data_IF_041015823973
#
_entry.id   IF_041015823973
#
_cell.length_a   1.000
_cell.length_b   1.000
_cell.length_c   1.000
_cell.angle_alpha   90.00
_cell.angle_beta   90.00
_cell.angle_gamma   90.00
#
_symmetry.space_group_name_H-M   'P 1'
#
loop_
_entity.id
_entity.type
_entity.pdbx_description
1 polymer ?
#
# COMPACT_ATOMS: atom_id res chain seq x y z
N UNK A 1 11.37 -15.77 -1.92
CA UNK A 1 10.60 -14.94 -3.32
C UNK A 1 9.71 -13.79 -3.36
N UNK A 2 9.19 -12.84 -4.60
CA UNK A 2 9.05 -11.96 -4.28
C UNK A 2 7.56 -11.70 -4.04
N UNK A 3 6.85 -13.05 -3.56
CA UNK A 3 5.37 -12.65 -3.50
C UNK A 3 5.28 -13.00 -1.30
N UNK A 4 6.62 -13.39 -0.84
CA UNK A 4 6.57 -13.22 0.44
C UNK A 4 6.94 -11.68 1.23
N UNK A 5 7.45 -10.77 0.07
CA UNK A 5 8.14 -9.31 0.10
C UNK A 5 6.86 -8.48 -0.29
N UNK A 6 6.28 -9.10 -0.76
CA UNK A 6 4.57 -8.32 -0.47
C UNK A 6 3.86 -8.41 -0.09
N UNK A 7 3.60 -9.80 0.25
CA UNK A 7 3.06 -10.23 1.36
C UNK A 7 3.37 -9.31 2.65
N UNK A 8 4.91 -9.80 3.29
CA UNK A 8 5.33 -8.32 3.88
C UNK A 8 4.92 -6.99 4.60
N UNK A 9 3.92 -6.44 3.37
CA UNK A 9 4.09 -4.99 3.18
C UNK A 9 2.51 -5.15 4.05
N UNK A 10 1.57 -5.80 4.03
CA UNK A 10 0.03 -5.87 4.69
C UNK A 10 0.87 -5.91 6.48
N UNK A 11 1.59 -6.50 6.73
CA UNK A 11 1.83 -6.79 8.02
C UNK A 11 2.51 -5.81 8.66
N UNK A 12 1.84 -5.67 9.93
CA UNK A 12 2.21 -4.65 11.46
C UNK A 12 3.26 -5.56 12.15
N UNK A 13 3.92 -5.11 12.76
CA UNK A 13 4.79 -5.38 14.01
C UNK A 13 4.76 -4.36 15.16
N UNK A 14 3.93 -4.78 15.87
CA UNK A 14 3.98 -4.19 17.42
C UNK A 14 5.31 -3.50 17.27
N UNK A 15 5.22 -1.92 18.01
CA UNK A 15 6.56 -1.60 18.64
C UNK A 15 7.32 -2.40 19.50
N UNK A 16 6.18 -2.43 20.56
CA UNK A 16 6.68 -2.78 22.18
C UNK A 16 6.79 -4.33 21.70
N UNK A 17 5.88 -5.02 21.79
CA UNK A 17 5.84 -6.62 22.02
C UNK A 17 6.15 -7.54 20.59
N UNK A 18 5.89 -7.15 19.87
CA UNK A 18 6.32 -7.42 18.32
C UNK A 18 5.87 -8.51 17.26
N UNK A 19 4.36 -8.61 18.36
CA UNK A 19 3.31 -9.08 17.80
C UNK A 19 2.83 -8.39 16.38
N UNK A 20 2.77 -9.93 15.19
CA UNK A 20 2.42 -9.41 14.08
C UNK A 20 0.62 -9.37 14.21
N UNK A 21 -0.25 -8.61 12.99
CA UNK A 21 -1.32 -8.32 13.19
C UNK A 21 -1.38 -7.57 11.35
N UNK A 22 -2.69 -7.73 11.31
CA UNK A 22 -3.20 -7.57 9.52
C UNK A 22 -4.49 -6.26 10.12
N UNK A 23 -4.67 -5.12 9.15
CA UNK A 23 -5.67 -4.56 9.51
C UNK A 23 -6.76 -5.03 8.84
N UNK A 24 -7.92 -5.64 9.31
CA UNK A 24 -9.10 -5.70 8.53
C UNK A 24 -10.14 -4.73 7.96
N UNK A 25 -10.76 -3.82 9.22
CA UNK A 25 -11.58 -3.17 9.14
C UNK A 25 -11.03 -2.16 10.10
N UNK A 26 -11.81 -1.13 10.37
CA UNK A 26 -11.47 -0.22 11.80
C UNK A 26 -11.44 1.33 11.24
N UNK A 27 -10.50 2.46 12.15
CA UNK A 27 -9.32 3.43 11.80
C UNK A 27 -7.86 2.90 11.76
N UNK A 28 -7.11 3.84 11.49
CA UNK A 28 -5.62 3.43 11.55
C UNK A 28 -5.18 3.23 13.04
N UNK A 29 -5.72 4.09 14.05
CA UNK A 29 -5.36 4.08 15.34
C UNK A 29 -5.11 2.38 15.93
N UNK A 30 -4.42 1.68 15.79
CA UNK A 30 -4.49 0.25 15.99
C UNK A 30 -3.85 -0.11 17.29
N UNK A 31 -4.58 -1.26 18.46
CA UNK A 31 -4.31 -0.75 19.55
C UNK A 31 -4.05 -2.65 19.76
N UNK A 32 -2.96 -3.06 20.13
CA UNK A 32 -2.05 -4.10 20.34
C UNK A 32 -3.08 -4.80 21.32
N UNK A 33 -2.79 -6.30 21.25
CA UNK A 33 -3.38 -7.35 22.63
C UNK A 33 -2.14 -7.12 23.58
N UNK A 34 -1.08 -6.45 23.67
CA UNK A 34 -0.74 -5.61 25.04
C UNK A 34 -0.79 -4.40 25.13
N UNK A 35 -1.97 -3.58 24.96
CA UNK A 35 -2.11 -2.32 25.32
C UNK A 35 -1.57 -1.24 24.67
N UNK A 36 -0.51 -1.40 23.92
CA UNK A 36 0.38 -0.15 23.11
C UNK A 36 -0.52 -0.39 21.84
N UNK A 37 -0.55 1.08 21.97
CA UNK A 37 -1.41 1.98 20.38
C UNK A 37 0.05 2.10 19.54
N UNK A 38 -0.28 2.51 18.18
CA UNK A 38 0.31 2.38 17.29
C UNK A 38 -0.64 3.14 15.79
N UNK A 39 0.26 3.43 15.02
CA UNK A 39 -0.26 3.84 13.78
C UNK A 39 -0.27 2.46 12.40
N UNK A 40 -1.18 2.79 12.26
CA UNK A 40 -1.42 1.50 11.08
C UNK A 40 -0.60 1.87 9.89
N UNK A 41 -0.27 2.85 9.45
CA UNK A 41 0.18 3.90 8.12
C UNK A 41 1.46 3.78 8.02
N UNK A 42 1.89 4.73 9.30
CA UNK A 42 3.51 5.17 9.64
C UNK A 42 4.38 3.87 10.69
N UNK A 43 3.54 2.95 11.20
CA UNK A 43 3.72 1.88 12.11
C UNK A 43 4.78 2.72 13.59
N UNK A 44 4.30 4.40 13.92
CA UNK A 44 4.80 4.75 14.82
C UNK A 44 3.65 4.49 16.33
N UNK A 45 4.40 4.61 17.41
CA UNK A 45 3.72 5.30 18.16
C UNK A 45 2.76 5.87 18.85
N UNK A 46 1.44 5.62 18.97
CA UNK A 46 0.63 7.03 19.19
C UNK A 46 0.17 6.99 20.46
N UNK A 47 -0.85 8.32 20.89
CA UNK A 47 -1.19 8.75 21.96
C UNK A 47 -2.74 8.73 21.82
N UNK A 48 -3.33 8.38 22.83
CA UNK A 48 -5.27 7.94 22.78
C UNK A 48 -5.64 8.75 22.53
N UNK A 49 -5.41 10.37 22.19
CA UNK A 49 -6.10 11.42 21.85
C UNK A 49 -6.26 11.80 20.53
N UNK A 50 -5.82 10.94 19.57
CA UNK A 50 -6.00 11.00 17.78
C UNK A 50 -4.75 11.94 17.54
N UNK A 51 -4.49 12.87 17.92
CA UNK A 51 -3.53 14.01 17.52
C UNK A 51 -2.55 13.74 16.44
N UNK A 52 -2.35 12.17 16.04
CA UNK A 52 -1.54 11.71 15.00
C UNK A 52 -2.32 11.72 14.13
N UNK A 53 -3.59 11.77 14.03
CA UNK A 53 -4.62 11.49 12.77
C UNK A 53 -5.10 13.07 12.54
N UNK A 54 -5.31 12.73 11.04
CA UNK A 54 -6.71 13.91 10.30
C UNK A 54 -7.94 13.09 10.15
N UNK A 55 -8.73 13.88 9.71
CA UNK A 55 -10.06 13.12 9.60
C UNK A 55 -10.73 13.17 7.93
N UNK A 56 -10.96 14.75 7.74
CA UNK A 56 -11.38 14.64 6.36
C UNK A 56 -10.19 15.62 5.57
N UNK A 57 -10.03 16.80 6.16
CA UNK A 57 -9.04 17.79 5.77
C UNK A 57 -7.44 17.13 6.01
N UNK A 58 -6.60 16.98 4.78
CA UNK A 58 -4.84 16.67 5.08
C UNK A 58 -4.10 17.47 6.16
N UNK A 59 -4.01 16.81 6.94
CA UNK A 59 -2.61 17.64 7.24
C UNK A 59 -1.67 17.25 7.40
N UNK A 60 -0.67 18.20 6.95
CA UNK A 60 1.11 17.93 7.28
C UNK A 60 1.85 17.29 8.43
N UNK A 61 2.01 16.39 8.25
CA UNK A 61 3.04 15.68 9.21
C UNK A 61 2.09 14.48 10.15
N UNK A 62 0.36 14.66 10.00
CA UNK A 62 -0.51 14.01 10.17
C UNK A 62 -0.40 12.42 8.99
N UNK A 63 -1.15 11.22 9.85
CA UNK A 63 -1.34 10.10 9.12
C UNK A 63 -3.35 10.27 8.70
N UNK A 64 -3.81 10.02 7.77
CA UNK A 64 -5.33 9.84 7.62
C UNK A 64 -6.17 8.58 9.23
N UNK A 65 -6.77 9.48 9.62
CA UNK A 65 -7.80 8.42 10.69
C UNK A 65 -8.32 7.18 9.83
N UNK A 66 -8.79 7.13 8.69
CA UNK A 66 -9.10 6.72 7.92
C UNK A 66 -8.81 6.09 6.22
N UNK A 67 -8.69 5.33 5.70
CA UNK A 67 -8.28 4.35 4.48
C UNK A 67 -9.63 3.99 4.09
N UNK A 68 -8.95 3.54 2.98
CA UNK A 68 -10.50 2.54 2.43
C UNK A 68 -8.87 1.32 1.98
N UNK A 69 -8.95 0.13 2.89
CA UNK A 69 -7.73 -1.08 2.99
C UNK A 69 -7.83 -1.90 1.82
N UNK A 70 -8.81 -1.84 0.97
CA UNK A 70 -8.71 -2.35 -0.41
C UNK A 70 -7.68 -1.77 -1.29
N UNK A 71 -8.07 -0.63 -1.23
CA UNK A 71 -7.36 0.46 -2.15
C UNK A 71 -6.13 0.32 -1.82
N UNK A 72 -5.57 0.54 -0.24
CA UNK A 72 -4.17 0.83 0.12
C UNK A 72 -3.57 -0.40 0.34
N UNK A 73 -4.34 -2.08 0.70
CA UNK A 73 -3.69 -2.91 0.63
C UNK A 73 -3.04 -3.32 -0.81
N UNK A 74 -3.79 -3.25 -1.77
CA UNK A 74 -3.95 -3.37 -3.31
C UNK A 74 -2.91 -2.53 -3.65
N UNK A 75 -3.09 -1.00 -3.44
CA UNK A 75 -2.03 -0.14 -4.08
C UNK A 75 -0.90 -0.08 -3.72
N UNK A 76 -0.53 -0.87 -2.12
CA UNK A 76 0.82 -0.71 -1.74
C UNK A 76 1.75 -2.49 -2.25
N UNK A 77 0.48 -3.38 -2.44
CA UNK A 77 1.33 -4.61 -2.83
C UNK A 77 1.42 -4.30 -3.95
N UNK A 78 0.72 -3.64 -4.86
CA UNK A 78 1.05 -3.36 -5.97
C UNK A 78 2.68 -2.53 -6.35
N UNK A 79 2.41 -1.32 -5.76
CA UNK A 79 3.77 -0.20 -5.71
C UNK A 79 4.96 -1.47 -5.14
N UNK A 80 4.80 -1.92 -4.49
CA UNK A 80 5.64 -2.61 -3.48
C UNK A 80 6.60 -3.57 -4.83
N UNK A 81 5.77 -4.67 -5.75
CA UNK A 81 5.78 -5.56 -6.84
C UNK A 81 7.02 -4.62 -7.86
N UNK A 82 5.89 -3.34 -8.32
CA UNK A 82 6.69 -2.99 -9.47
C UNK A 82 8.19 -2.27 -9.09
N UNK A 83 8.20 -2.12 -7.79
CA UNK A 83 9.99 -1.28 -7.12
C UNK A 83 10.78 -2.50 -7.31
N UNK A 84 10.61 -4.18 -7.01
CA UNK A 84 10.99 -5.13 -6.58
C UNK A 84 11.67 -5.47 -8.04
N UNK A 85 10.26 -5.10 -8.79
CA UNK A 85 10.61 -5.31 -10.78
C UNK A 85 11.92 -4.49 -11.18
N UNK A 86 11.29 -3.56 -10.93
CA UNK A 86 12.54 -2.48 -10.86
C UNK A 86 13.88 -2.65 -10.92
N UNK A 87 14.12 -2.80 -9.51
CA UNK A 87 15.07 -2.98 -8.70
C UNK A 87 16.02 -4.52 -9.27
N UNK A 88 15.14 -5.29 -10.02
CA UNK A 88 15.95 -6.87 -10.45
C UNK A 88 15.80 -6.59 -12.17
N UNK A 89 15.07 -5.65 -12.85
CA UNK A 89 15.68 -4.96 -14.23
C UNK A 89 17.19 -4.80 -14.05
N UNK A 90 17.45 -3.76 -13.59
CA UNK A 90 18.44 -3.35 -13.30
C UNK A 90 19.98 -4.51 -12.63
N UNK A 91 19.46 -4.77 -11.54
CA UNK A 91 20.67 -5.69 -10.88
C UNK A 91 21.00 -7.01 -11.49
N UNK A 92 19.72 -7.85 -11.64
CA UNK A 92 19.31 -8.94 -11.36
C UNK A 92 18.54 -9.59 -12.82
N UNK A 93 18.37 -9.44 -14.20
CA UNK A 93 17.25 -9.35 -14.99
C UNK A 93 17.02 -10.99 -15.69
N UNK A 94 17.95 -11.77 -14.80
CA UNK A 94 18.09 -13.41 -14.72
C UNK A 94 16.78 -13.94 -14.54
N UNK A 95 16.86 -13.18 -13.31
CA UNK A 95 15.89 -13.84 -12.01
C UNK A 95 13.98 -13.41 -12.57
N UNK A 96 14.40 -12.64 -13.46
CA UNK A 96 12.55 -12.22 -14.35
C UNK A 96 12.35 -13.16 -14.99
N UNK A 97 12.85 -13.95 -15.72
CA UNK A 97 12.49 -14.95 -16.45
C UNK A 97 11.10 -15.84 -16.24
N UNK A 98 11.23 -16.04 -15.41
CA UNK A 98 10.33 -16.89 -14.53
C UNK A 98 9.18 -16.43 -13.47
N UNK A 99 8.85 -15.30 -13.77
CA UNK A 99 7.84 -14.40 -12.83
C UNK A 99 6.95 -13.75 -13.46
N UNK A 100 5.96 -14.26 -13.54
CA UNK A 100 4.91 -13.68 -14.08
C UNK A 100 3.89 -12.56 -12.90
N UNK A 101 4.09 -11.71 -13.55
CA UNK A 101 3.50 -10.43 -12.29
C UNK A 101 2.09 -10.47 -12.12
N UNK A 102 1.69 -10.46 -13.39
CA UNK A 102 0.51 -10.32 -12.85
C UNK A 102 -0.61 -11.55 -12.41
N UNK A 103 -0.08 -12.48 -12.19
CA UNK A 103 -0.17 -13.81 -11.30
C UNK A 103 -0.17 -13.21 -9.85
N UNK A 104 0.92 -12.22 -9.51
CA UNK A 104 1.08 -11.87 -7.96
C UNK A 104 0.15 -10.88 -7.70
N UNK A 105 -0.45 -10.10 -8.28
CA UNK A 105 -0.67 -8.90 -7.98
C UNK A 105 -2.54 -9.03 -7.17
N UNK A 106 -2.68 -8.69 -5.71
CA UNK A 106 -4.15 -8.77 -5.76
C UNK A 106 -5.37 -8.69 -6.70
N UNK A 107 -6.29 -9.76 -6.92
CA UNK A 107 -7.02 -8.80 -7.91
C UNK A 107 -8.08 -7.34 -7.15
N UNK A 108 -8.48 -6.34 -7.82
CA UNK A 108 -8.90 -5.31 -7.33
C UNK A 108 -10.73 -5.45 -6.42
N UNK A 109 -11.10 -5.93 -5.59
CA UNK A 109 -12.37 -6.39 -4.87
C UNK A 109 -12.99 -5.00 -5.67
N UNK A 110 -13.73 -4.80 -6.73
CA UNK A 110 -14.64 -4.07 -7.02
C UNK A 110 -15.74 -3.20 -5.09
N UNK A 111 -15.38 -2.07 -5.11
CA UNK A 111 -16.26 -1.63 -3.72
C UNK A 111 -17.48 -1.00 -4.51
N UNK A 112 -18.60 -1.90 -4.70
CA UNK A 112 -19.82 -0.83 -4.53
C UNK A 112 -20.55 -0.07 -3.69
N UNK A 113 -19.92 0.68 -2.69
CA UNK A 113 -20.29 1.58 -1.79
C UNK A 113 -19.82 2.82 -1.39
N UNK A 114 -19.58 3.64 -2.47
CA UNK A 114 -19.22 4.86 -2.01
C UNK A 114 -19.85 6.17 -2.98
N UNK A 115 -20.22 7.40 -2.38
CA UNK A 115 -20.72 8.29 -3.06
C UNK A 115 -19.15 9.06 -3.55
N UNK A 116 -19.80 9.61 -5.26
CA UNK A 116 -18.91 9.82 -6.02
C UNK A 116 -18.11 11.26 -5.55
N UNK A 117 -18.53 12.10 -4.36
CA UNK A 117 -18.04 13.48 -4.17
C UNK A 117 -17.03 13.24 -3.02
N UNK A 118 -16.15 12.63 -2.95
CA UNK A 118 -14.94 12.64 -1.80
C UNK A 118 -13.82 12.61 -2.53
N UNK A 119 -13.61 13.44 -3.85
CA UNK A 119 -12.65 13.46 -4.30
C UNK A 119 -11.78 15.08 -3.71
N UNK A 120 -11.32 15.08 -2.46
CA UNK A 120 -10.17 15.83 -2.17
C UNK A 120 -9.48 14.36 -2.34
N UNK A 121 -8.04 14.24 -3.30
CA UNK A 121 -7.33 13.36 -3.16
C UNK A 121 -6.30 13.20 -1.89
N UNK A 122 -6.87 12.41 -1.22
CA UNK A 122 -6.02 11.76 -0.17
C UNK A 122 -4.66 11.37 -0.92
N UNK A 123 -3.69 12.17 -1.13
CA UNK A 123 -2.54 11.73 -2.00
C UNK A 123 -2.41 10.06 -1.62
N UNK A 124 -3.06 8.94 -2.06
CA UNK A 124 -2.91 7.74 -2.27
C UNK A 124 -1.53 7.56 -2.30
N UNK A 125 -0.49 8.25 -2.88
CA UNK A 125 0.79 7.65 -3.19
C UNK A 125 1.39 8.17 -2.01
N UNK A 126 1.20 9.45 -0.96
CA UNK A 126 1.93 9.53 -0.04
C UNK A 126 1.89 8.37 1.48
N UNK A 127 0.19 7.91 1.18
CA UNK A 127 -0.27 6.97 2.20
C UNK A 127 0.28 5.72 1.91
N UNK A 128 0.20 4.85 0.53
CA UNK A 128 1.34 4.10 -0.09
C UNK A 128 2.46 4.20 0.33
N UNK A 129 3.49 5.02 -0.11
CA UNK A 129 5.00 4.99 0.20
C UNK A 129 5.10 5.26 1.51
N UNK A 130 4.22 5.85 2.36
CA UNK A 130 4.86 5.45 4.04
C UNK A 130 4.81 4.10 3.99
N UNK A 131 3.44 3.60 3.69
CA UNK A 131 2.90 2.35 3.72
C UNK A 131 4.34 1.30 3.77
N UNK A 132 4.86 1.63 2.41
CA UNK A 132 6.33 0.61 2.35
C UNK A 132 7.15 1.30 2.33
N UNK A 133 7.43 2.04 2.99
CA UNK A 133 8.68 2.78 3.58
C UNK A 133 9.33 3.02 2.74
N UNK A 134 9.10 3.92 1.51
CA UNK A 134 9.45 4.36 0.10
C UNK A 134 9.44 5.82 0.05
N UNK A 135 9.53 6.79 -0.41
CA UNK A 135 9.58 8.10 -0.67
C UNK A 135 8.15 8.46 -1.78
N UNK A 136 7.45 9.36 -1.75
CA UNK A 136 5.80 9.48 -2.22
C UNK A 136 6.69 9.78 -3.89
N UNK A 137 7.42 10.77 -4.44
CA UNK A 137 8.16 10.73 -5.58
C UNK A 137 8.59 9.67 -6.10
N UNK A 138 9.17 8.06 -5.09
CA UNK A 138 9.62 7.08 -6.23
C UNK A 138 7.76 6.27 -6.44
N UNK A 139 6.96 6.47 -5.78
CA UNK A 139 5.29 6.30 -6.19
C UNK A 139 4.89 6.96 -7.23
N UNK A 140 4.93 8.42 -7.30
CA UNK A 140 4.67 9.01 -8.47
C UNK A 140 5.28 8.35 -9.69
N UNK A 141 6.79 8.35 -9.46
CA UNK A 141 7.28 7.96 -10.70
C UNK A 141 6.56 6.30 -11.27
N UNK A 142 6.40 5.55 -10.34
CA UNK A 142 5.54 4.07 -11.30
C UNK A 142 4.60 4.24 -11.84
N UNK A 143 3.48 5.35 -11.80
CA UNK A 143 2.31 5.33 -12.21
C UNK A 143 2.47 5.44 -14.21
N UNK A 144 3.89 5.72 -14.44
CA UNK A 144 3.95 6.01 -15.91
C UNK A 144 4.13 5.12 -16.59
N UNK A 145 4.48 3.57 -15.74
CA UNK A 145 4.21 2.28 -16.55
C UNK A 145 2.87 1.83 -16.41
N UNK A 146 2.13 2.64 -16.45
CA UNK A 146 0.78 2.24 -16.85
C UNK A 146 0.16 1.39 -18.18
N UNK A 147 1.29 1.91 -19.38
CA UNK A 147 1.60 1.52 -20.57
C UNK A 147 2.10 0.45 -21.02
N UNK A 148 1.82 -0.55 -19.86
CA UNK A 148 1.84 -2.20 -19.93
C UNK A 148 0.37 -2.70 -20.35
N UNK A 149 -0.44 -2.16 -20.99
CA UNK A 149 -1.54 -3.15 -21.77
C UNK A 149 -0.78 -4.22 -22.51
N UNK A 150 -1.14 -5.43 -22.46
CA UNK A 150 -0.60 -6.57 -23.15
C UNK A 150 -1.25 -6.18 -24.51
N UNK A 151 -0.19 -5.94 -25.49
CA UNK A 151 -0.69 -5.77 -26.72
C UNK A 151 -0.94 -7.00 -27.52
N UNK A 152 -2.84 -7.37 -26.96
CA UNK A 152 -3.48 -8.55 -27.75
C UNK A 152 -3.37 -7.62 -29.25
N UNK A 153 -2.74 -8.98 -30.45
CA UNK A 153 -2.36 -8.36 -31.33
C UNK A 153 -3.44 -9.02 -31.73
N UNK A 154 -4.97 -7.96 -32.10
CA UNK A 154 -6.10 -8.43 -32.74
C UNK A 154 -5.70 -9.37 -33.82
N UNK A 155 -5.93 -10.95 -34.00
CA UNK A 155 -5.97 -11.68 -35.47
C UNK A 155 -6.57 -10.68 -36.54
N UNK A 156 -5.65 -10.62 -37.30
CA UNK A 156 -6.13 -9.99 -38.49
C UNK A 156 -7.27 -11.18 -39.07
N UNK A 157 -8.55 -10.85 -39.30
CA UNK A 157 -9.19 -11.39 -40.37
C UNK A 157 -10.35 -10.44 -41.02
#
# INVERSE_FOLDING_TARGET
MIENKMTEVLIRICYYCKRKFVKEDGCNKMTCSCGKQMCYICRQPVDSNYTHFYHQTVMENKCPLYTDENIVHATAVEAAARLIINELKMKKPELLRNIDINKILPALKKSNNFPANQESALDINKVVATVIGQNVEDINNLKEMRSLEPQVKKPKY
#
